data_IF_893159111328
#
_entry.id   IF_893159111328
#
_cell.length_a   1.000
_cell.length_b   1.000
_cell.length_c   1.000
_cell.angle_alpha   90.00
_cell.angle_beta   90.00
_cell.angle_gamma   90.00
#
_symmetry.space_group_name_H-M   'P 1'
#
loop_
_entity.id
_entity.type
_entity.pdbx_description
1 polymer ?
#
# COMPACT_ATOMS: atom_id res chain seq x y z
N UNK A 1 11.90 -22.29 10.03
CA UNK A 1 11.22 -21.13 9.96
C UNK A 1 12.13 -19.58 9.83
N UNK A 2 13.48 -19.72 10.14
CA UNK A 2 13.72 -18.51 9.83
C UNK A 2 14.44 -17.45 9.01
N UNK A 3 14.17 -18.40 7.72
CA UNK A 3 14.78 -18.06 6.61
C UNK A 3 13.25 -17.33 5.61
N UNK A 4 12.28 -17.24 6.00
CA UNK A 4 11.12 -16.73 5.15
C UNK A 4 10.93 -15.38 5.74
N UNK A 5 11.53 -15.20 7.35
CA UNK A 5 11.45 -13.73 7.91
C UNK A 5 12.26 -12.63 7.54
N UNK A 6 13.44 -13.61 7.23
CA UNK A 6 14.47 -12.33 6.24
C UNK A 6 13.84 -12.01 4.77
N UNK A 7 13.60 -13.35 3.91
CA UNK A 7 13.14 -12.89 2.47
C UNK A 7 12.15 -11.82 2.93
N UNK A 8 11.18 -11.66 3.58
CA UNK A 8 9.56 -10.87 3.77
C UNK A 8 10.58 -9.36 4.11
N UNK A 9 11.69 -9.55 5.23
CA UNK A 9 12.11 -8.08 5.93
C UNK A 9 12.94 -7.79 4.20
N UNK A 10 13.83 -8.54 3.56
CA UNK A 10 14.40 -7.85 1.82
C UNK A 10 13.72 -7.15 1.15
N UNK A 11 12.41 -8.23 0.85
CA UNK A 11 11.40 -7.87 0.17
C UNK A 11 10.92 -6.44 0.32
N UNK A 12 10.14 -5.95 2.16
CA UNK A 12 9.71 -4.99 2.52
C UNK A 12 11.06 -3.60 1.89
N UNK A 13 12.22 -3.83 2.46
CA UNK A 13 13.51 -2.63 2.36
C UNK A 13 13.55 -2.24 0.65
N UNK A 14 12.94 -3.59 -0.06
CA UNK A 14 13.10 -3.69 -1.59
C UNK A 14 12.46 -2.30 -2.14
N UNK A 15 10.55 -2.91 -1.53
CA UNK A 15 9.98 -2.04 -2.07
C UNK A 15 10.00 -0.83 -1.25
N UNK A 16 10.26 -0.46 -0.13
CA UNK A 16 9.98 0.79 0.33
C UNK A 16 11.37 1.63 -0.77
N UNK A 17 12.56 1.13 -0.91
CA UNK A 17 13.59 1.86 -1.97
C UNK A 17 12.79 1.99 -3.46
N UNK A 18 11.85 1.58 -3.74
CA UNK A 18 11.49 1.47 -5.08
C UNK A 18 10.57 2.53 -4.91
N UNK A 19 9.47 2.80 -3.91
CA UNK A 19 8.41 3.84 -3.62
C UNK A 19 8.93 4.96 -3.57
N UNK A 20 9.97 4.84 -2.84
CA UNK A 20 11.16 6.09 -2.85
C UNK A 20 11.67 6.72 -4.27
N UNK A 21 11.87 5.88 -4.89
CA UNK A 21 12.28 6.17 -6.42
C UNK A 21 10.97 6.55 -7.34
N UNK A 22 10.21 5.95 -7.17
CA UNK A 22 8.61 6.49 -7.95
C UNK A 22 8.28 7.22 -7.17
N UNK A 23 8.54 7.56 -5.71
CA UNK A 23 8.04 9.12 -5.46
C UNK A 23 8.55 10.45 -6.40
N UNK A 24 9.83 10.01 -6.25
CA UNK A 24 10.34 11.06 -7.03
C UNK A 24 10.73 11.89 -8.54
N UNK A 25 10.22 10.67 -9.07
CA UNK A 25 9.70 10.51 -10.56
C UNK A 25 8.50 11.15 -10.78
N UNK A 26 6.96 10.61 -9.95
CA UNK A 26 5.51 11.16 -9.79
C UNK A 26 6.00 12.95 -9.49
N UNK A 27 7.05 13.67 -8.39
CA UNK A 27 7.17 14.65 -8.14
C UNK A 27 7.77 15.82 -9.38
N UNK A 28 8.75 14.76 -10.38
CA UNK A 28 9.08 15.11 -11.57
C UNK A 28 8.53 15.93 -11.97
N UNK A 29 7.35 14.61 -12.52
CA UNK A 29 6.29 15.28 -13.47
C UNK A 29 5.23 15.86 -12.83
N UNK A 30 5.38 16.22 -11.97
CA UNK A 30 3.97 17.39 -11.30
C UNK A 30 2.88 16.27 -11.14
N UNK A 31 3.05 15.32 -10.97
CA UNK A 31 1.79 14.17 -10.86
C UNK A 31 1.22 13.84 -9.31
N UNK A 32 0.75 15.34 -8.58
CA UNK A 32 0.04 15.48 -7.33
C UNK A 32 -0.35 14.66 -6.70
N UNK A 33 -1.40 13.86 -7.10
CA UNK A 33 -2.49 12.97 -7.17
C UNK A 33 -1.47 11.90 -6.80
N UNK A 34 -0.76 11.23 -7.80
CA UNK A 34 0.51 10.20 -7.89
C UNK A 34 1.05 10.28 -6.65
N UNK A 35 1.92 10.80 -6.66
CA UNK A 35 2.99 11.13 -5.17
C UNK A 35 2.52 11.04 -4.44
N UNK A 36 1.19 11.34 -3.92
CA UNK A 36 0.58 11.37 -2.63
C UNK A 36 0.03 10.08 -2.09
N UNK A 37 -0.70 9.30 -3.73
CA UNK A 37 -0.64 8.08 -3.06
C UNK A 37 0.89 6.99 -2.81
N UNK A 38 1.71 7.57 -3.60
CA UNK A 38 2.88 6.64 -3.41
C UNK A 38 3.43 7.15 -2.19
N UNK A 39 3.26 8.05 -1.49
CA UNK A 39 4.07 8.42 -0.35
C UNK A 39 3.31 7.94 0.96
N UNK A 40 2.14 7.52 0.23
CA UNK A 40 1.40 7.13 1.54
C UNK A 40 1.78 5.79 1.66
N UNK A 41 1.88 5.24 0.59
CA UNK A 41 2.56 3.83 -0.04
C UNK A 41 3.55 3.77 0.90
N UNK A 42 4.63 4.68 0.81
CA UNK A 42 6.25 4.47 1.32
C UNK A 42 5.69 4.60 3.23
N UNK A 43 4.63 5.33 3.59
CA UNK A 43 5.07 5.23 5.09
C UNK A 43 4.54 3.92 5.60
N UNK A 44 3.60 3.43 4.55
CA UNK A 44 2.84 1.97 4.99
C UNK A 44 3.87 1.20 5.25
N UNK A 45 4.65 0.94 4.23
CA UNK A 45 5.42 -0.50 4.14
C UNK A 45 6.62 0.14 5.30
N UNK A 46 6.81 1.49 5.77
CA UNK A 46 7.59 1.62 6.68
C UNK A 46 7.47 1.56 8.27
N UNK A 47 5.90 1.53 8.23
CA UNK A 47 5.39 0.74 9.04
C UNK A 47 4.98 -0.18 9.27
N UNK A 48 5.37 -1.35 8.49
CA UNK A 48 5.28 -2.58 8.23
C UNK A 48 6.74 -3.29 8.63
N UNK A 49 7.50 -2.38 8.34
CA UNK A 49 8.66 -2.99 8.79
C UNK A 49 9.29 -2.63 10.23
N UNK A 50 8.42 -1.85 10.18
CA UNK A 50 8.86 -1.05 12.34
C UNK A 50 7.73 -2.45 12.67
N UNK A 51 6.99 -2.99 12.32
CA UNK A 51 6.27 -3.54 12.96
C UNK A 51 4.52 -3.56 13.47
N UNK A 52 4.25 -2.23 13.41
CA UNK A 52 3.20 -1.59 12.99
C UNK A 52 2.22 -2.19 12.40
N UNK A 53 0.49 -2.15 12.79
CA UNK A 53 -0.37 -2.97 11.93
C UNK A 53 -0.54 -2.23 10.89
N UNK A 54 -0.78 -2.88 10.13
CA UNK A 54 -1.15 -2.49 8.97
C UNK A 54 -2.72 -1.61 8.70
N UNK A 55 -2.63 -0.63 7.72
CA UNK A 55 -3.91 0.29 7.74
C UNK A 55 -5.15 -0.72 6.72
N UNK A 56 -5.93 -1.51 7.49
CA UNK A 56 -6.74 -2.48 7.05
C UNK A 56 -7.67 -1.63 5.67
N UNK A 57 -7.42 -1.21 4.50
CA UNK A 57 -8.28 -0.36 3.65
C UNK A 57 -9.98 -1.75 3.63
N UNK A 58 -10.76 -1.57 4.27
CA UNK A 58 -12.28 -2.27 4.29
C UNK A 58 -12.38 -1.55 2.96
N UNK A 59 -12.30 -2.52 1.60
CA UNK A 59 -12.88 -1.95 0.25
C UNK A 59 -14.14 -3.06 0.59
N UNK A 60 -14.92 -1.90 0.95
CA UNK A 60 -16.42 -2.35 0.83
C UNK A 60 -16.97 -3.31 -0.57
N UNK A 61 -17.01 -4.49 -0.18
CA UNK A 61 -17.44 -5.46 -1.15
C UNK A 61 -18.55 -4.75 -1.69
N UNK A 62 -18.85 -4.08 -2.37
CA UNK A 62 -19.91 -3.34 -2.70
C UNK A 62 -20.80 -3.98 -3.78
N UNK A 63 -20.55 -5.73 -4.39
CA UNK A 63 -21.02 -6.21 -5.39
C UNK A 63 -22.06 -6.59 -4.87
N UNK A 64 -23.47 -5.96 -5.53
CA UNK A 64 -24.99 -6.91 -5.91
C UNK A 64 -25.48 -6.99 -4.31
N UNK A 65 -26.12 -6.54 -3.81
CA UNK A 65 -27.51 -6.41 -2.83
C UNK A 65 -28.80 -5.67 -3.94
N UNK A 66 -29.35 -6.47 -5.12
CA UNK A 66 -30.45 -6.22 -5.21
C UNK A 66 -31.45 -6.11 -4.61
N UNK A 67 -31.78 -4.72 -4.36
CA UNK A 67 -32.58 -4.46 -3.82
C UNK A 67 -34.29 -4.98 -4.44
N UNK A 68 -34.48 -5.64 -4.14
CA UNK A 68 -36.60 -6.36 -4.83
C UNK A 68 -37.41 -6.55 -4.01
N UNK A 69 -37.56 -5.82 -2.48
CA UNK A 69 -39.21 -6.09 -1.60
C UNK A 69 -40.08 -5.89 -3.09
N UNK A 70 -40.69 -6.86 -2.83
CA UNK A 70 -42.36 -7.74 -2.88
C UNK A 70 -43.14 -7.33 -4.36
N UNK A 71 -43.25 -9.21 -4.41
CA UNK A 71 -44.34 -9.54 -5.09
C UNK A 71 -45.53 -10.15 -3.98
#
# INVERSE_FOLDING_TARGET
MSQHLHDRSDTLDYVQAMLGQMRLMAQAERCDMLGYLIEMAYIECSDIIRGKRPRRLEVGDDRERPAARSA
#
